data_IF_019771074555
#
_entry.id   IF_019771074555
#
_cell.length_a   1.000
_cell.length_b   1.000
_cell.length_c   1.000
_cell.angle_alpha   90.00
_cell.angle_beta   90.00
_cell.angle_gamma   90.00
#
_symmetry.space_group_name_H-M   'P 1'
#
loop_
_entity.id
_entity.type
_entity.pdbx_description
1 polymer ?
#
# COMPACT_ATOMS: atom_id res chain seq x y z
N UNK A 1 7.93 18.14 17.38
CA UNK A 1 8.14 17.07 16.01
C UNK A 1 6.48 16.76 15.51
N UNK A 2 6.62 16.97 14.11
CA UNK A 2 5.64 16.53 13.36
C UNK A 2 5.11 14.89 13.11
N UNK A 3 4.28 14.81 13.61
CA UNK A 3 3.45 13.05 13.75
C UNK A 3 3.20 12.45 12.47
N UNK A 4 3.24 10.92 12.21
CA UNK A 4 3.18 10.11 11.51
C UNK A 4 2.25 9.18 12.19
N UNK A 5 1.25 8.81 10.79
CA UNK A 5 0.47 7.80 11.20
C UNK A 5 1.21 6.37 9.93
N UNK A 6 1.40 5.77 10.47
CA UNK A 6 1.59 4.34 9.65
C UNK A 6 0.84 3.26 9.46
N UNK A 7 -0.36 2.97 8.85
CA UNK A 7 -1.08 1.64 9.01
C UNK A 7 -0.37 0.22 8.34
N UNK A 8 -0.56 -0.68 8.66
CA UNK A 8 -0.23 -1.94 8.18
C UNK A 8 1.47 -1.98 8.48
N UNK A 9 1.49 -0.90 10.02
CA UNK A 9 3.44 -0.90 10.72
C UNK A 9 3.71 -2.05 11.05
N UNK A 10 3.30 -3.34 11.41
CA UNK A 10 3.85 -4.35 11.58
C UNK A 10 4.27 -5.46 10.48
N UNK A 11 3.89 -5.09 9.11
CA UNK A 11 3.94 -5.45 7.83
C UNK A 11 5.20 -5.60 7.39
N UNK A 12 5.93 -5.68 5.83
CA UNK A 12 7.09 -6.11 5.54
C UNK A 12 7.29 -4.42 5.40
N UNK A 13 6.98 -3.82 4.52
CA UNK A 13 6.83 -2.25 4.47
C UNK A 13 6.87 -0.88 5.53
N UNK A 14 5.71 -1.66 6.50
CA UNK A 14 5.53 -0.68 7.51
C UNK A 14 6.69 -0.85 8.73
N UNK A 15 7.15 -1.64 9.10
CA UNK A 15 8.12 -2.04 9.60
C UNK A 15 9.39 -1.02 9.44
N UNK A 16 10.03 -1.34 8.28
CA UNK A 16 10.67 -0.70 7.50
C UNK A 16 10.64 1.02 7.91
N UNK A 17 9.96 1.14 7.35
CA UNK A 17 9.40 2.00 7.68
C UNK A 17 9.32 3.13 9.34
N UNK A 18 8.67 2.17 9.78
CA UNK A 18 8.60 2.98 11.40
C UNK A 18 10.09 2.99 11.76
N UNK A 19 11.10 2.04 11.44
CA UNK A 19 12.58 2.13 11.90
C UNK A 19 13.17 3.67 11.36
N UNK A 20 13.16 3.82 10.16
CA UNK A 20 13.75 4.62 9.07
C UNK A 20 12.84 6.12 9.88
N UNK A 21 11.74 6.33 10.01
CA UNK A 21 10.90 7.60 10.75
C UNK A 21 10.75 7.88 11.81
N UNK A 22 11.19 6.85 13.09
CA UNK A 22 11.00 6.61 14.35
C UNK A 22 12.00 8.18 14.91
N UNK A 23 13.06 8.38 13.94
CA UNK A 23 14.04 9.24 14.48
C UNK A 23 13.63 10.42 14.17
N UNK A 24 13.10 10.80 13.11
CA UNK A 24 12.33 12.12 12.25
C UNK A 24 11.12 12.54 13.17
N UNK A 25 9.96 11.69 13.27
CA UNK A 25 8.33 12.22 13.74
C UNK A 25 8.23 11.37 14.79
N UNK A 26 7.14 11.98 15.34
CA UNK A 26 6.37 11.28 16.37
C UNK A 26 5.62 9.93 15.70
N UNK A 27 6.09 8.91 15.87
CA UNK A 27 5.10 7.81 15.22
C UNK A 27 3.63 7.46 15.51
N UNK A 28 2.62 7.20 15.27
CA UNK A 28 1.66 6.46 15.85
C UNK A 28 0.64 5.48 14.78
N UNK A 29 1.27 4.40 15.36
CA UNK A 29 1.46 2.94 14.82
C UNK A 29 0.13 2.28 14.71
N UNK A 30 -0.58 2.20 13.47
CA UNK A 30 -1.96 1.46 13.32
C UNK A 30 -1.56 -0.35 12.97
N UNK A 31 -2.30 -0.85 13.58
CA UNK A 31 -1.80 -2.40 13.01
C UNK A 31 -2.84 -3.53 13.96
N UNK A 32 -3.59 -3.92 12.82
CA UNK A 32 -4.18 -5.78 13.05
C UNK A 32 -3.29 -6.82 13.61
N UNK A 33 -1.99 -6.39 14.49
CA UNK A 33 -1.65 -7.41 15.08
C UNK A 33 -1.37 -6.55 16.90
N UNK A 34 -2.22 -5.25 16.27
CA UNK A 34 -2.00 -4.34 17.63
C UNK A 34 -3.28 -4.49 17.96
N UNK A 35 -3.90 -4.86 17.43
CA UNK A 35 -5.14 -4.85 17.85
C UNK A 35 -6.32 -3.91 16.98
N UNK A 36 -5.66 -3.44 16.14
CA UNK A 36 -6.36 -1.96 14.74
C UNK A 36 -6.93 -3.03 14.17
N UNK A 37 -8.14 -2.78 14.73
CA UNK A 37 -8.67 -3.14 13.30
C UNK A 37 -9.40 -2.26 11.95
N UNK A 38 -8.59 -1.80 11.20
CA UNK A 38 -8.95 -0.68 9.96
C UNK A 38 -10.41 -1.03 9.04
N UNK A 39 -10.95 -2.96 9.15
CA UNK A 39 -12.75 -2.72 8.74
C UNK A 39 -13.46 -1.98 9.86
N UNK A 40 -13.11 -2.50 10.83
CA UNK A 40 -13.99 -1.11 11.84
C UNK A 40 -13.99 0.22 11.98
N UNK A 41 -15.14 0.37 11.49
CA UNK A 41 -15.27 2.15 10.70
C UNK A 41 -15.94 2.48 12.27
N UNK A 42 -16.38 2.29 13.10
CA UNK A 42 -16.30 3.09 14.59
C UNK A 42 -15.31 2.94 15.05
N UNK A 43 -14.32 2.16 15.19
CA UNK A 43 -13.08 2.13 15.94
C UNK A 43 -12.02 3.46 14.96
N UNK A 44 -12.35 2.98 13.76
CA UNK A 44 -11.36 4.21 12.75
C UNK A 44 -11.83 5.84 12.94
N UNK A 45 -13.32 6.03 13.14
CA UNK A 45 -13.86 7.29 13.31
C UNK A 45 -13.15 8.29 14.65
N UNK A 46 -13.30 7.06 15.96
CA UNK A 46 -13.04 7.58 17.38
C UNK A 46 -11.94 7.52 17.02
N UNK A 47 -10.79 6.76 16.72
CA UNK A 47 -9.26 6.74 16.77
C UNK A 47 -8.64 8.14 16.00
N UNK A 48 -8.96 8.45 14.68
CA UNK A 48 -8.46 9.36 13.86
C UNK A 48 -9.38 10.67 14.80
N UNK A 49 -10.45 10.55 15.48
CA UNK A 49 -11.17 12.21 16.31
C UNK A 49 -9.23 12.43 17.45
N UNK A 50 -8.96 11.42 17.76
CA UNK A 50 -8.34 11.09 19.22
C UNK A 50 -6.83 11.12 18.54
N UNK A 51 -6.58 11.14 17.90
CA UNK A 51 -4.94 11.23 16.85
C UNK A 51 -4.90 12.13 16.01
N UNK A 52 -4.96 13.38 15.79
CA UNK A 52 -4.58 13.76 14.83
C UNK A 52 -3.29 14.20 14.23
N UNK A 53 -2.54 13.86 12.83
CA UNK A 53 -1.46 14.18 12.73
C UNK A 53 -1.38 14.74 11.41
N UNK A 54 -0.09 15.11 10.82
CA UNK A 54 0.74 15.92 9.67
C UNK A 54 0.04 14.77 8.20
N UNK A 55 1.01 13.55 8.90
CA UNK A 55 0.83 12.48 7.51
C UNK A 55 0.33 10.95 7.86
N UNK A 56 -0.47 10.56 6.54
CA UNK A 56 -0.62 9.48 7.06
C UNK A 56 0.29 8.60 5.70
N UNK A 57 0.38 7.45 6.15
CA UNK A 57 1.26 6.64 5.22
C UNK A 57 0.35 5.13 5.20
N UNK A 58 -0.21 4.73 4.29
CA UNK A 58 -1.37 3.56 4.10
C UNK A 58 -0.56 2.08 3.73
N UNK A 59 -0.30 1.64 4.39
CA UNK A 59 0.76 0.19 3.82
C UNK A 59 -0.12 -0.99 4.39
N UNK A 60 -0.76 -1.11 5.28
CA UNK A 60 -2.28 -2.12 5.29
C UNK A 60 -2.59 -2.72 3.82
N UNK A 61 -2.88 -4.14 4.11
CA UNK A 61 -3.33 -4.18 2.89
C UNK A 61 -3.46 -5.97 2.56
N UNK A 62 -4.54 -6.69 2.98
CA UNK A 62 -5.01 -7.99 2.24
C UNK A 62 -3.70 -8.58 1.20
N UNK A 63 -2.95 -9.25 0.87
CA UNK A 63 -2.11 -9.83 0.05
C UNK A 63 -1.27 -11.18 0.61
N UNK A 64 -2.35 -11.98 0.27
CA UNK A 64 -1.95 -13.53 0.78
C UNK A 64 -0.74 -13.94 -0.66
N UNK A 65 0.41 -14.16 -0.06
CA UNK A 65 1.86 -15.06 -0.95
C UNK A 65 0.73 -16.34 -1.68
N UNK A 66 0.63 -16.27 -2.85
CA UNK A 66 0.76 -17.75 -3.43
C UNK A 66 1.22 -19.00 -3.22
N UNK A 67 1.11 -19.89 -2.15
CA UNK A 67 1.79 -20.77 -0.98
C UNK A 67 1.41 -22.04 -2.39
N UNK A 68 2.78 -22.66 -2.69
CA UNK A 68 3.25 -23.36 -3.22
C UNK A 68 2.64 -25.00 -2.32
N UNK A 69 2.53 -24.79 -1.03
CA UNK A 69 1.80 -25.87 -0.54
C UNK A 69 0.27 -26.35 -0.52
N UNK A 70 -0.45 -24.95 -0.75
CA UNK A 70 -1.93 -24.85 -0.53
C UNK A 70 -2.18 -25.52 -1.84
N UNK A 71 -3.27 -26.10 -2.10
CA UNK A 71 -4.54 -26.25 -2.86
C UNK A 71 -4.21 -24.81 -3.97
N UNK A 72 -3.64 -25.49 -5.44
CA UNK A 72 -3.43 -23.87 -6.66
C UNK A 72 -5.27 -23.15 -6.39
N UNK A 73 -5.07 -21.79 -6.67
CA UNK A 73 -5.89 -21.10 -6.61
C UNK A 73 -5.64 -20.60 -8.24
N UNK A 74 -7.45 -20.81 -8.87
CA UNK A 74 -7.31 -20.47 -10.20
C UNK A 74 -8.85 -19.33 -10.04
N UNK A 75 -9.08 -19.53 -11.38
CA UNK A 75 -9.72 -17.85 -11.75
C UNK A 75 -11.12 -18.67 -11.24
N UNK A 76 -11.18 -19.69 -11.50
CA UNK A 76 -12.57 -20.80 -11.22
C UNK A 76 -12.63 -21.12 -9.75
N UNK A 77 -11.67 -21.43 -8.90
CA UNK A 77 -12.15 -21.38 -7.34
C UNK A 77 -12.15 -20.38 -6.53
N UNK A 78 -11.76 -18.82 -7.22
CA UNK A 78 -11.81 -17.86 -6.05
C UNK A 78 -13.91 -17.15 -6.24
N UNK A 79 -13.69 -17.60 -4.49
CA UNK A 79 -15.39 -17.55 -3.95
C UNK A 79 -15.65 -15.77 -4.59
N UNK A 80 -16.62 -15.38 -4.22
CA UNK A 80 -17.30 -13.71 -4.30
C UNK A 80 -16.97 -13.58 -2.75
N UNK A 81 -17.10 -14.36 -1.84
CA UNK A 81 -16.72 -13.83 -0.47
C UNK A 81 -15.51 -13.52 -0.73
N UNK A 82 -14.29 -14.45 -0.72
CA UNK A 82 -12.89 -13.83 -0.65
C UNK A 82 -12.88 -12.84 -1.69
N UNK A 83 -13.17 -12.20 -2.97
CA UNK A 83 -12.92 -11.24 -3.47
C UNK A 83 -13.37 -9.75 -3.11
N UNK A 84 -14.44 -10.24 -2.14
CA UNK A 84 -14.96 -8.90 -1.24
C UNK A 84 -13.97 -8.87 0.14
N UNK A 85 -13.94 -9.08 0.66
CA UNK A 85 -12.94 -9.65 1.85
C UNK A 85 -11.60 -8.55 1.26
N UNK A 86 -10.64 -8.60 -0.07
CA UNK A 86 -9.80 -8.24 -0.45
C UNK A 86 -10.20 -6.56 -0.66
N UNK A 87 -11.96 -6.26 -1.44
CA UNK A 87 -12.15 -4.72 -1.83
C UNK A 87 -12.49 -4.24 -0.75
N UNK A 88 -13.10 -5.07 0.52
CA UNK A 88 -13.29 -4.46 2.07
C UNK A 88 -11.97 -4.23 3.20
N UNK A 89 -10.77 -4.54 2.64
CA UNK A 89 -9.64 -4.05 3.46
C UNK A 89 -8.96 -3.10 2.56
N UNK A 90 -8.96 -3.77 1.39
CA UNK A 90 -7.60 -2.40 0.45
C UNK A 90 -7.78 -1.45 0.12
N UNK A 91 -9.64 -1.59 -0.05
CA UNK A 91 -10.13 -0.18 -0.55
C UNK A 91 -10.63 0.26 0.03
N UNK A 92 -11.97 -0.15 0.54
CA UNK A 92 -13.36 0.16 1.33
C UNK A 92 -12.80 0.55 2.57
N UNK A 93 -11.83 0.22 3.39
CA UNK A 93 -11.20 0.37 4.44
C UNK A 93 -10.12 2.03 4.41
N UNK A 94 -9.67 1.72 3.56
CA UNK A 94 -8.76 2.54 2.87
C UNK A 94 -9.24 3.88 2.67
N UNK A 95 -10.45 3.85 1.91
CA UNK A 95 -10.81 5.24 1.83
C UNK A 95 -11.63 6.00 3.51
N UNK A 96 -12.04 4.53 4.30
CA UNK A 96 -12.41 4.80 5.78
C UNK A 96 -11.47 5.69 6.65
N UNK A 97 -10.57 5.08 6.59
CA UNK A 97 -9.02 5.81 6.89
C UNK A 97 -8.58 7.07 6.14
N UNK A 98 -8.44 7.43 4.98
CA UNK A 98 -8.44 8.73 4.40
C UNK A 98 -9.13 9.75 4.60
N UNK A 99 -10.67 9.44 4.97
CA UNK A 99 -11.87 10.50 4.96
C UNK A 99 -11.92 10.76 6.06
N UNK A 100 -11.22 9.75 7.45
CA UNK A 100 -11.46 10.23 8.46
C UNK A 100 -10.06 10.76 9.40
N UNK A 101 -8.76 10.69 8.16
CA UNK A 101 -7.56 11.33 8.53
C UNK A 101 -8.27 12.92 8.10
N UNK A 102 -8.35 12.94 6.76
CA UNK A 102 -8.77 14.24 6.21
C UNK A 102 -9.93 15.29 6.98
N UNK A 103 -11.18 14.64 7.82
CA UNK A 103 -12.10 14.98 8.53
C UNK A 103 -11.21 16.05 9.62
N UNK A 104 -10.11 15.12 10.12
CA UNK A 104 -9.53 15.59 11.69
C UNK A 104 -8.41 15.96 11.03
N UNK A 105 -7.79 16.48 10.03
CA UNK A 105 -6.69 17.14 9.83
C UNK A 105 -6.97 18.65 8.89
N UNK A 106 -6.69 19.66 9.11
CA UNK A 106 -6.74 20.89 8.30
C UNK A 106 -5.59 20.85 6.81
N UNK A 107 -4.63 20.50 7.28
CA UNK A 107 -3.38 20.56 6.88
C UNK A 107 -2.84 19.21 6.57
N UNK A 108 -1.90 18.32 5.59
CA UNK A 108 -1.20 17.14 5.53
C UNK A 108 -0.94 16.67 4.20
N UNK A 109 -0.11 15.44 4.07
CA UNK A 109 0.18 14.32 3.42
C UNK A 109 -0.43 13.05 3.70
N UNK A 110 -0.87 12.44 2.19
CA UNK A 110 -1.61 10.95 2.74
C UNK A 110 -0.22 10.60 1.63
N UNK A 111 0.12 9.24 1.60
CA UNK A 111 0.75 8.27 0.96
C UNK A 111 -0.13 6.59 1.06
N UNK A 112 -0.73 6.50 -0.27
CA UNK A 112 -1.56 5.39 -0.51
C UNK A 112 -0.52 3.97 -0.85
N UNK A 113 -0.39 2.79 -0.76
CA UNK A 113 0.29 2.23 -1.52
C UNK A 113 -0.62 1.42 -2.37
N UNK A 114 -0.58 1.28 -4.04
CA UNK A 114 -0.46 0.42 -4.57
C UNK A 114 -0.13 -1.00 -4.69
N UNK A 115 0.25 -0.87 -6.18
CA UNK A 115 1.16 -2.07 -6.61
C UNK A 115 1.09 -2.15 -7.81
N UNK A 116 2.66 -3.13 -8.47
CA UNK A 116 2.41 -3.25 -10.00
C UNK A 116 1.44 -4.04 -10.76
N UNK A 117 0.20 -4.88 -10.05
CA UNK A 117 -0.86 -5.30 -10.45
C UNK A 117 -2.28 -4.17 -10.19
N UNK A 118 -2.16 -3.41 -9.75
CA UNK A 118 -2.43 -1.99 -9.95
C UNK A 118 -2.37 -1.54 -11.06
N UNK A 119 -1.51 -1.78 -12.07
CA UNK A 119 -0.93 -1.34 -13.00
C UNK A 119 -1.41 -2.10 -14.38
N UNK A 120 -0.63 -3.38 -14.16
CA UNK A 120 -1.00 -4.42 -15.33
C UNK A 120 -1.16 -5.81 -14.51
N UNK A 121 -1.48 -6.56 -15.40
CA UNK A 121 -2.21 -7.73 -14.61
C UNK A 121 -1.18 -8.91 -13.87
N UNK A 122 -0.95 -9.43 -13.09
CA UNK A 122 -0.54 -10.69 -12.66
C UNK A 122 0.08 -11.57 -13.63
N UNK A 123 1.27 -12.06 -13.88
CA UNK A 123 1.90 -12.94 -14.78
C UNK A 123 1.65 -14.63 -14.35
N UNK A 124 0.80 -15.26 -14.55
CA UNK A 124 1.12 -16.77 -14.44
C UNK A 124 2.31 -17.12 -14.02
N UNK A 125 3.16 -17.12 -15.46
CA UNK A 125 4.34 -18.08 -15.29
C UNK A 125 5.39 -17.89 -14.11
N UNK A 126 4.67 -16.62 -13.10
CA UNK A 126 5.67 -16.25 -12.18
C UNK A 126 5.35 -17.07 -10.86
N UNK A 127 3.80 -18.29 -11.28
CA UNK A 127 3.19 -18.98 -10.00
C UNK A 127 3.13 -19.95 -9.77
N UNK A 128 4.05 -20.75 -11.15
CA UNK A 128 3.99 -22.49 -11.34
C UNK A 128 2.04 -22.74 -11.37
N UNK A 129 1.55 -22.30 -12.27
CA UNK A 129 0.00 -22.46 -12.26
C UNK A 129 -1.02 -22.28 -11.44
N UNK A 130 -0.82 -21.57 -10.32
CA UNK A 130 -1.17 -20.83 -9.80
C UNK A 130 -1.79 -19.70 -9.79
N UNK A 131 -2.65 -18.78 -9.45
CA UNK A 131 -3.10 -17.50 -9.66
C UNK A 131 -2.84 -15.87 -8.40
N UNK A 132 -2.62 -15.16 -8.86
CA UNK A 132 -1.98 -14.29 -8.17
C UNK A 132 -4.05 -13.89 -7.79
N UNK A 133 -4.28 -13.89 -6.34
CA UNK A 133 -5.98 -13.37 -6.56
C UNK A 133 -6.23 -11.98 -7.09
N UNK A 134 -7.25 -12.50 -8.30
CA UNK A 134 -7.88 -11.43 -8.97
C UNK A 134 -8.24 -10.07 -8.27
N UNK A 135 -8.91 -10.07 -7.21
CA UNK A 135 -9.21 -9.05 -5.97
C UNK A 135 -8.14 -8.05 -5.94
N UNK A 136 -6.97 -9.01 -5.91
CA UNK A 136 -5.80 -7.86 -5.08
C UNK A 136 -5.38 -6.87 -6.30
N UNK A 137 -5.41 -7.07 -7.66
CA UNK A 137 -5.04 -6.33 -8.64
C UNK A 137 -6.27 -5.20 -8.69
N UNK A 138 -7.44 -5.76 -8.63
CA UNK A 138 -8.37 -4.61 -8.51
C UNK A 138 -8.48 -3.90 -7.45
N UNK A 139 -8.59 -4.50 -6.52
CA UNK A 139 -8.32 -3.75 -5.08
C UNK A 139 -7.46 -2.04 -5.31
N UNK A 140 -6.23 -2.91 -5.74
CA UNK A 140 -5.49 -2.10 -5.76
C UNK A 140 -5.22 -1.25 -7.20
N UNK A 141 -5.84 -1.49 -8.28
CA UNK A 141 -6.10 -0.27 -9.10
C UNK A 141 -7.35 0.41 -8.62
N UNK A 142 -7.84 0.23 -8.00
CA UNK A 142 -9.08 1.02 -7.24
C UNK A 142 -8.12 2.12 -6.22
N UNK A 143 -7.02 1.75 -5.27
CA UNK A 143 -6.39 2.66 -4.60
C UNK A 143 -5.72 3.86 -5.67
N UNK A 144 -5.43 3.25 -7.25
CA UNK A 144 -4.54 4.49 -7.83
C UNK A 144 -5.90 5.98 -8.26
N UNK A 145 -7.45 5.31 -8.67
CA UNK A 145 -8.49 5.91 -8.57
C UNK A 145 -8.80 6.77 -7.99
N UNK A 146 -8.85 5.99 -6.56
CA UNK A 146 -9.16 6.81 -4.95
C UNK A 146 -8.21 8.09 -4.64
N UNK A 147 -7.13 7.38 -4.84
CA UNK A 147 -5.64 8.33 -4.69
C UNK A 147 -6.27 10.04 -5.61
N UNK A 148 -6.13 9.79 -6.81
CA UNK A 148 -6.89 11.18 -7.34
C UNK A 148 -7.68 11.50 -6.55
N UNK A 149 -9.10 11.14 -7.02
CA UNK A 149 -10.16 11.05 -6.37
C UNK A 149 -10.29 12.02 -5.24
N UNK A 150 -9.45 11.65 -4.04
CA UNK A 150 -8.98 12.15 -2.80
C UNK A 150 -8.17 13.90 -3.30
N UNK A 151 -7.39 13.46 -3.82
CA UNK A 151 -6.56 14.81 -3.92
C UNK A 151 -7.19 15.51 -4.95
N UNK A 152 -7.95 15.25 -5.54
CA UNK A 152 -8.85 16.68 -6.20
C UNK A 152 -10.07 17.53 -5.15
N UNK A 153 -10.25 16.43 -4.09
CA UNK A 153 -10.98 16.68 -3.15
C UNK A 153 -10.72 17.90 -1.74
N UNK A 154 -9.16 17.10 -1.24
CA UNK A 154 -8.53 17.80 -0.45
C UNK A 154 -7.61 18.54 -0.67
N UNK A 155 -7.13 19.06 -1.88
CA UNK A 155 -6.33 20.28 -1.82
C UNK A 155 -7.01 21.40 -2.22
N UNK A 156 -6.50 22.75 -1.92
CA UNK A 156 -5.14 23.02 -1.47
C UNK A 156 -4.48 22.09 -0.15
N UNK A 157 -5.60 21.99 0.46
CA UNK A 157 -4.83 21.79 2.06
C UNK A 157 -4.02 20.32 2.58
N UNK A 158 -4.71 19.10 1.67
CA UNK A 158 -4.34 17.72 1.84
C UNK A 158 -4.16 17.16 0.39
N UNK A 159 -2.44 17.00 0.67
CA UNK A 159 -1.70 16.19 -0.35
C UNK A 159 -1.95 14.82 -0.37
N UNK A 160 -2.35 14.08 -1.83
CA UNK A 160 -2.79 12.51 -1.60
C UNK A 160 -2.06 12.00 -2.67
N UNK A 161 -1.17 11.31 -2.51
CA UNK A 161 -0.53 10.75 -3.83
C UNK A 161 -0.01 9.16 -3.61
N UNK A 162 -0.09 8.34 -4.85
CA UNK A 162 0.42 6.80 -4.68
C UNK A 162 1.84 6.51 -5.12
N UNK A 163 2.24 5.37 -4.38
CA UNK A 163 3.10 4.42 -4.44
C UNK A 163 3.07 3.38 -5.10
N UNK A 164 3.93 3.01 -5.95
CA UNK A 164 3.04 1.49 -6.70
C UNK A 164 4.66 0.79 -6.43
N UNK A 165 4.74 -0.24 -5.82
CA UNK A 165 5.84 -0.66 -5.51
C UNK A 165 6.30 -1.79 -6.58
N UNK A 166 7.16 -2.13 -6.99
CA UNK A 166 7.83 -3.48 -7.82
C UNK A 166 7.67 -4.71 -6.34
N UNK A 167 8.26 -5.79 -6.45
CA UNK A 167 7.61 -7.15 -6.24
C UNK A 167 9.52 -6.69 -5.33
N UNK A 168 8.77 -6.15 -3.60
CA UNK A 168 10.05 -6.32 -2.45
C UNK A 168 10.47 -8.19 -2.12
N UNK A 169 11.58 -7.39 -1.94
CA UNK A 169 12.75 -9.03 -1.83
C UNK A 169 11.97 -9.63 -0.04
N UNK A 170 11.55 -11.00 0.24
CA UNK A 170 11.25 -11.25 1.51
C UNK A 170 11.41 -12.75 1.02
N UNK A 171 10.80 -13.39 1.23
CA UNK A 171 10.70 -15.21 1.58
C UNK A 171 10.35 -15.64 0.57
N UNK A 172 10.38 -15.49 -0.72
CA UNK A 172 10.28 -16.01 -2.03
C UNK A 172 11.17 -16.67 -2.33
N UNK A 173 10.78 -18.08 -2.80
CA UNK A 173 11.80 -18.69 -3.33
C UNK A 173 13.07 -18.86 -4.31
N UNK A 174 13.92 -19.32 -4.38
CA UNK A 174 15.22 -18.96 -5.08
C UNK A 174 14.38 -18.76 -7.30
N UNK A 175 13.74 -20.05 -7.70
CA UNK A 175 13.24 -20.04 -8.71
C UNK A 175 12.25 -18.80 -9.30
N UNK A 176 11.09 -18.24 -7.84
CA UNK A 176 10.59 -17.12 -8.46
C UNK A 176 11.44 -15.59 -8.04
N UNK A 177 12.47 -15.40 -7.57
CA UNK A 177 13.05 -14.21 -7.81
C UNK A 177 13.89 -13.68 -8.61
N UNK A 178 14.53 -15.96 -9.48
CA UNK A 178 15.04 -15.48 -10.80
C UNK A 178 14.49 -15.03 -12.05
N UNK A 179 12.82 -15.88 -11.94
CA UNK A 179 12.28 -15.20 -12.61
C UNK A 179 11.51 -14.29 -12.66
N UNK A 180 11.17 -13.17 -11.56
CA UNK A 180 11.15 -12.22 -11.61
C UNK A 180 12.12 -11.20 -12.18
N UNK A 181 13.62 -11.42 -11.79
CA UNK A 181 14.36 -10.74 -12.01
C UNK A 181 14.63 -10.48 -13.43
N UNK A 182 14.17 -11.34 -14.25
CA UNK A 182 14.00 -11.30 -15.54
C UNK A 182 13.19 -10.30 -16.45
N UNK A 183 12.14 -10.46 -15.54
CA UNK A 183 11.12 -9.36 -16.24
C UNK A 183 11.53 -7.40 -15.25
N UNK A 184 12.22 -7.90 -14.69
CA UNK A 184 12.55 -6.29 -14.34
C UNK A 184 14.09 -5.81 -14.79
N UNK A 185 13.85 -4.54 -15.79
CA UNK A 185 15.36 -3.95 -16.13
C UNK A 185 16.26 -3.73 -15.16
N UNK A 186 15.68 -3.62 -13.76
CA UNK A 186 17.08 -3.46 -12.92
C UNK A 186 17.66 -4.93 -12.38
N UNK A 187 16.81 -6.16 -13.07
CA UNK A 187 17.48 -7.58 -12.95
C UNK A 187 17.33 -7.98 -11.55
N UNK A 188 16.61 -7.29 -10.43
CA UNK A 188 16.71 -7.93 -9.50
C UNK A 188 15.04 -7.50 -8.75
N UNK A 189 14.81 -8.07 -7.53
CA UNK A 189 13.52 -7.52 -6.79
C UNK A 189 13.80 -6.41 -6.23
N UNK A 190 13.12 -5.25 -5.67
CA UNK A 190 13.10 -4.27 -4.39
C UNK A 190 13.82 -4.61 -3.18
N UNK A 191 14.89 -4.09 -2.52
CA UNK A 191 14.99 -4.09 -1.16
C UNK A 191 14.03 -2.79 -0.55
N UNK A 192 13.35 -3.38 1.20
CA UNK A 192 12.08 -2.37 1.54
C UNK A 192 12.75 -1.38 1.66
N UNK A 193 13.96 -0.77 2.49
CA UNK A 193 14.32 0.53 2.39
C UNK A 193 14.55 1.53 1.18
N UNK A 194 14.88 1.16 -0.32
CA UNK A 194 14.74 1.44 -1.38
C UNK A 194 12.80 2.75 -1.52
N UNK A 195 12.25 2.56 -0.64
CA UNK A 195 10.82 3.00 -0.55
C UNK A 195 10.79 4.36 1.08
N UNK A 196 12.12 4.31 1.51
CA UNK A 196 12.43 5.19 2.35
C UNK A 196 12.14 6.39 2.14
N UNK A 197 12.88 7.06 1.10
CA UNK A 197 13.31 8.55 1.13
C UNK A 197 11.92 8.95 0.18
N UNK A 198 11.19 8.15 -0.81
CA UNK A 198 9.77 8.43 -1.66
C UNK A 198 9.36 8.72 -0.92
N UNK A 199 8.85 7.95 -0.46
CA UNK A 199 7.95 8.31 1.25
C UNK A 199 8.01 9.45 1.88
N UNK A 200 9.56 9.90 2.70
CA UNK A 200 9.82 10.98 3.02
C UNK A 200 9.38 12.26 1.90
N UNK A 201 10.07 12.11 0.89
CA UNK A 201 10.13 13.24 -0.31
C UNK A 201 8.47 13.69 -0.09
N UNK A 202 7.37 12.40 -0.28
CA UNK A 202 5.94 12.97 -0.43
C UNK A 202 5.54 12.91 1.00
N UNK A 203 5.77 12.65 2.20
CA UNK A 203 5.76 13.62 3.03
C UNK A 203 5.58 14.67 3.80
N UNK A 204 7.37 15.25 3.17
CA UNK A 204 7.69 16.69 2.94
C UNK A 204 7.05 17.69 2.50
N UNK A 205 7.97 18.92 2.49
CA UNK A 205 7.08 20.29 2.14
C UNK A 205 7.77 20.05 0.68
N UNK A 206 9.19 19.53 -0.08
CA UNK A 206 9.88 19.02 -0.82
C UNK A 206 8.80 18.70 -1.74
N UNK A 207 7.83 17.88 -1.57
CA UNK A 207 6.84 17.97 -2.38
C UNK A 207 4.90 18.76 -2.70
N UNK A 208 5.49 19.88 -2.17
CA UNK A 208 4.62 20.57 -2.16
C UNK A 208 3.61 21.14 -3.05
N UNK A 209 4.15 21.13 -4.69
CA UNK A 209 3.39 20.52 -5.62
C UNK A 209 3.02 19.33 -6.27
N UNK A 210 2.91 18.78 -5.40
CA UNK A 210 2.58 17.27 -5.85
C UNK A 210 1.62 16.23 -5.12
N UNK A 211 0.49 16.48 -5.63
CA UNK A 211 -1.08 15.60 -5.83
C UNK A 211 -1.45 14.68 -6.81
N UNK A 212 -2.21 14.26 -6.36
CA UNK A 212 -2.84 13.06 -7.26
C UNK A 212 -1.52 11.61 -8.10
N UNK A 213 -0.69 12.00 -7.85
CA UNK A 213 0.57 11.37 -8.32
C UNK A 213 0.39 9.94 -8.08
N UNK A 214 0.81 9.07 -9.23
CA UNK A 214 1.21 7.50 -9.28
C UNK A 214 2.85 7.50 -9.63
N UNK A 215 3.98 7.06 -8.29
CA UNK A 215 4.61 7.34 -8.18
C UNK A 215 5.29 5.49 -8.70
N UNK A 216 5.81 4.90 -10.04
CA UNK A 216 6.12 3.62 -9.88
C UNK A 216 7.66 3.53 -9.38
N UNK A 217 7.84 2.47 -8.33
CA UNK A 217 9.16 2.07 -8.35
C UNK A 217 9.04 0.59 -8.04
N UNK A 218 9.12 0.12 -9.17
CA UNK A 218 9.01 -1.22 -9.60
C UNK A 218 10.58 -1.55 -10.66
N UNK A 219 11.61 -0.79 -10.94
CA UNK A 219 12.16 -1.40 -11.26
C UNK A 219 12.84 -1.47 -12.66
N UNK A 220 11.37 -0.96 -13.49
CA UNK A 220 10.79 -0.70 -14.92
C UNK A 220 10.25 -2.06 -15.09
N UNK A 221 9.50 -3.13 -14.26
CA UNK A 221 8.76 -4.40 -14.49
C UNK A 221 7.53 -3.48 -15.04
N UNK A 222 6.94 -2.80 -15.50
CA UNK A 222 5.94 -2.16 -16.09
C UNK A 222 5.95 -1.43 -17.11
N UNK A 223 7.17 -1.53 -17.32
CA UNK A 223 7.44 -0.45 -18.54
C UNK A 223 7.14 -1.30 -20.16
N UNK A 224 7.32 -2.56 -19.98
CA UNK A 224 7.46 -3.78 -21.55
C UNK A 224 6.34 -4.30 -21.14
#
# INVERSE_FOLDING_TARGET
MKKMIITGSKGLIGTELCKFFRKKYKLLELDLKLGHDLTDEKFVKKWFKENPADYLVNCFAMNDHVDQKRKKSTLYNISLESFNDYLQVNLTSLFSVCREFSKNNKIGSIVNFSSTYGLVSSRPDLYDGSHKHVAYGVSKAGVINLTKYLATHLAPNIRVNCVVPGGVLFKQSKKFRDSYSKLAPMKRMMHKHELNEVIEFLCSDNSSYTTGSVLVIDGGYTIW
#
